data_IF_048008174742
#
_entry.id   IF_048008174742
#
_cell.length_a   1.000
_cell.length_b   1.000
_cell.length_c   1.000
_cell.angle_alpha   90.00
_cell.angle_beta   90.00
_cell.angle_gamma   90.00
#
_symmetry.space_group_name_H-M   'P 1'
#
loop_
_entity.id
_entity.type
_entity.pdbx_description
1 polymer ?
#
# COMPACT_ATOMS: atom_id res chain seq x y z
N UNK A 1 -4.63 5.99 -14.70
CA UNK A 1 -4.57 4.21 -14.80
C UNK A 1 -3.26 4.49 -13.20
N UNK A 2 -3.16 3.78 -12.37
CA UNK A 2 -2.65 3.62 -11.57
C UNK A 2 -1.19 2.13 -11.14
N UNK A 3 -0.38 2.40 -11.15
CA UNK A 3 0.58 1.23 -11.74
C UNK A 3 1.15 1.34 -10.44
N UNK A 4 0.81 -0.54 -9.84
CA UNK A 4 1.43 -0.59 -8.32
C UNK A 4 3.18 -1.87 -8.68
N UNK A 5 3.96 -0.91 -8.48
CA UNK A 5 5.27 -1.70 -8.60
C UNK A 5 5.17 -2.56 -9.74
N UNK A 6 5.28 -1.79 -11.22
CA UNK A 6 5.19 -2.35 -12.51
C UNK A 6 5.81 -3.67 -12.93
N UNK A 7 5.90 -4.51 -13.11
CA UNK A 7 6.43 -5.62 -13.23
C UNK A 7 7.88 -5.63 -14.70
N UNK A 8 9.11 -5.53 -14.10
CA UNK A 8 10.22 -5.24 -14.89
C UNK A 8 10.31 -7.04 -15.72
N UNK A 9 10.60 -8.05 -15.06
CA UNK A 9 11.28 -9.33 -15.37
C UNK A 9 10.42 -9.69 -17.09
N UNK A 10 11.45 -10.00 -18.11
CA UNK A 10 10.67 -10.18 -19.26
C UNK A 10 9.99 -8.88 -19.49
N UNK A 11 9.66 -7.88 -19.71
CA UNK A 11 8.99 -6.59 -19.87
C UNK A 11 10.36 -6.00 -20.83
N UNK A 12 10.21 -5.51 -22.35
CA UNK A 12 10.81 -5.52 -23.16
C UNK A 12 11.30 -3.34 -22.58
N UNK A 13 11.85 -2.85 -22.74
CA UNK A 13 12.02 -1.93 -22.71
C UNK A 13 11.32 -0.65 -23.25
N UNK A 14 11.05 -0.79 -24.71
CA UNK A 14 9.86 -0.07 -25.23
C UNK A 14 8.69 0.16 -24.66
N UNK A 15 8.36 1.50 -24.94
CA UNK A 15 7.11 1.83 -24.24
C UNK A 15 5.86 1.24 -24.66
N UNK A 16 6.08 0.91 -25.61
CA UNK A 16 4.38 -0.64 -26.54
C UNK A 16 4.40 -1.82 -25.76
N UNK A 17 5.69 -1.98 -25.39
CA UNK A 17 5.50 -3.25 -24.55
C UNK A 17 5.73 -2.89 -23.03
N UNK A 18 5.04 -2.12 -22.43
CA UNK A 18 5.27 -1.86 -20.92
C UNK A 18 4.43 -0.73 -20.41
N UNK A 19 3.61 -0.33 -19.38
CA UNK A 19 3.00 0.60 -18.72
C UNK A 19 3.76 1.93 -18.98
N UNK A 20 3.47 2.79 -20.07
CA UNK A 20 4.15 4.13 -20.48
C UNK A 20 2.89 5.46 -19.83
N UNK A 21 3.05 6.68 -19.82
CA UNK A 21 2.13 7.75 -20.14
C UNK A 21 1.17 8.01 -20.45
N UNK A 22 1.92 7.56 -21.78
CA UNK A 22 0.09 7.35 -23.00
C UNK A 22 -0.48 6.70 -22.87
N UNK A 23 -0.58 5.47 -21.62
CA UNK A 23 -1.42 4.71 -21.89
C UNK A 23 -2.92 5.05 -20.84
N UNK A 24 -2.86 6.28 -20.73
CA UNK A 24 -4.32 7.27 -20.01
C UNK A 24 -3.97 8.52 -19.81
N UNK A 25 -4.66 9.56 -19.48
CA UNK A 25 -4.90 11.03 -19.12
C UNK A 25 -4.33 11.32 -18.14
N UNK A 26 -4.14 10.06 -17.47
CA UNK A 26 -3.45 10.31 -15.90
C UNK A 26 -2.69 8.94 -15.14
N UNK A 27 -1.49 9.18 -15.59
CA UNK A 27 -0.61 7.98 -15.46
C UNK A 27 0.13 7.83 -13.56
N UNK A 28 -0.39 7.41 -12.76
CA UNK A 28 0.36 6.82 -11.63
C UNK A 28 0.97 5.99 -11.40
N UNK A 29 2.46 5.93 -11.24
CA UNK A 29 3.25 4.41 -10.63
C UNK A 29 3.51 5.12 -9.10
N UNK A 30 3.76 3.32 -8.52
CA UNK A 30 3.76 3.60 -7.31
C UNK A 30 5.23 2.36 -7.37
N UNK A 31 6.57 2.85 -6.61
CA UNK A 31 7.60 2.31 -7.48
C UNK A 31 8.49 1.80 -5.65
N UNK A 32 8.22 -0.07 -5.51
CA UNK A 32 8.97 -0.38 -4.28
C UNK A 32 9.65 -1.32 -4.35
N UNK A 33 10.04 -2.08 -5.48
CA UNK A 33 10.93 -2.72 -5.53
C UNK A 33 11.54 -2.56 -6.77
N UNK A 34 13.22 -2.91 -6.76
CA UNK A 34 14.17 -2.69 -7.85
C UNK A 34 14.25 -4.36 -8.83
N UNK A 35 14.09 -5.21 -8.12
CA UNK A 35 14.27 -7.07 -8.34
C UNK A 35 13.05 -7.26 -9.54
N UNK A 36 12.01 -7.12 -8.67
CA UNK A 36 10.26 -7.18 -9.46
C UNK A 36 9.93 -6.27 -10.51
N UNK A 37 9.47 -5.21 -9.49
CA UNK A 37 9.53 -3.52 -10.29
C UNK A 37 10.00 -3.25 -11.20
N UNK A 38 9.83 -2.39 -12.24
CA UNK A 38 10.51 -1.52 -13.11
C UNK A 38 11.00 0.14 -12.52
N UNK A 39 11.85 0.59 -12.05
CA UNK A 39 12.73 1.64 -11.58
C UNK A 39 12.01 2.80 -12.43
N UNK A 40 11.66 2.32 -13.70
CA UNK A 40 12.22 3.42 -14.97
C UNK A 40 10.66 4.09 -14.86
N UNK A 41 10.80 5.30 -15.09
CA UNK A 41 9.85 6.76 -15.24
C UNK A 41 8.72 5.35 -16.26
N UNK A 42 7.52 5.57 -15.91
CA UNK A 42 6.42 4.66 -16.83
C UNK A 42 4.99 6.13 -16.90
N UNK A 43 5.44 6.51 -15.37
CA UNK A 43 3.87 7.35 -15.34
C UNK A 43 3.68 9.44 -15.97
N UNK A 44 2.98 10.16 -15.82
CA UNK A 44 3.07 11.40 -15.45
C UNK A 44 3.60 11.84 -14.41
N UNK A 45 3.01 10.98 -13.25
CA UNK A 45 3.67 10.91 -11.90
C UNK A 45 4.19 9.84 -11.12
N UNK A 46 5.46 9.31 -11.06
CA UNK A 46 6.18 8.52 -10.64
C UNK A 46 6.96 8.38 -9.20
N UNK A 47 6.06 7.63 -7.98
CA UNK A 47 6.73 7.57 -6.53
C UNK A 47 7.14 6.65 -6.25
N UNK A 48 8.62 7.48 -5.87
CA UNK A 48 9.67 5.84 -5.44
C UNK A 48 9.52 6.32 -3.70
N UNK A 49 9.00 4.51 -3.68
CA UNK A 49 9.45 4.73 -2.25
C UNK A 49 10.95 3.96 -1.38
N UNK A 50 11.19 4.63 -0.67
CA UNK A 50 12.59 4.62 -0.30
C UNK A 50 13.15 4.29 -1.59
N UNK A 51 13.41 5.04 -2.57
CA UNK A 51 13.89 4.70 -3.77
C UNK A 51 13.87 3.62 -4.25
N UNK A 52 12.29 3.22 -4.56
CA UNK A 52 12.19 1.98 -5.09
C UNK A 52 13.00 0.40 -5.16
N UNK A 53 13.52 0.27 -4.03
CA UNK A 53 14.16 -0.66 -3.53
C UNK A 53 13.94 -1.66 -2.54
N UNK A 54 14.68 -2.33 -2.16
CA UNK A 54 14.32 -3.56 -0.67
C UNK A 54 13.75 -2.33 0.58
N UNK A 55 12.93 -2.38 0.49
CA UNK A 55 11.88 -1.49 2.07
C UNK A 55 12.57 -1.59 3.07
N UNK A 56 12.82 -1.31 3.98
CA UNK A 56 13.38 -1.15 5.36
C UNK A 56 12.50 -2.22 6.26
N UNK A 57 11.50 -2.12 6.15
CA UNK A 57 10.58 -3.00 7.19
C UNK A 57 10.15 -4.26 6.51
N UNK A 58 10.86 -4.71 5.06
CA UNK A 58 10.55 -6.28 4.87
C UNK A 58 12.14 -6.51 5.16
N UNK A 59 13.23 -6.15 5.90
CA UNK A 59 14.13 -6.72 6.13
C UNK A 59 14.04 -8.21 7.27
N UNK A 60 14.87 -8.42 7.38
CA UNK A 60 14.63 -10.26 7.46
C UNK A 60 13.49 -10.93 7.45
N UNK A 61 12.85 -10.47 6.38
CA UNK A 61 11.73 -11.42 5.72
C UNK A 61 12.66 -12.40 4.48
N UNK A 62 12.28 -13.71 4.55
CA UNK A 62 12.83 -14.55 4.11
C UNK A 62 12.97 -14.45 2.38
N UNK A 63 12.32 -13.40 1.42
CA UNK A 63 12.08 -12.64 0.64
C UNK A 63 12.09 -11.10 0.49
N UNK A 64 12.85 -10.34 0.80
CA UNK A 64 12.96 -9.17 1.27
C UNK A 64 12.44 -8.24 -0.11
N UNK A 65 12.64 -8.48 -1.87
CA UNK A 65 11.96 -7.77 -2.74
C UNK A 65 10.84 -8.49 -2.74
N UNK A 66 10.34 -9.80 -3.25
CA UNK A 66 9.15 -9.98 -2.88
C UNK A 66 8.54 -9.16 -1.86
N UNK A 67 8.74 -9.48 -0.55
CA UNK A 67 7.48 -8.31 0.48
C UNK A 67 7.70 -7.06 -0.15
N UNK A 68 8.37 -6.22 -0.69
CA UNK A 68 8.68 -5.29 -0.95
C UNK A 68 7.88 -4.81 -2.07
N UNK A 69 7.68 -5.49 -3.29
CA UNK A 69 7.02 -6.10 -4.34
C UNK A 69 5.57 -5.79 -4.03
N UNK A 70 5.21 -6.41 -2.83
CA UNK A 70 3.77 -6.63 -2.66
C UNK A 70 2.83 -5.37 -2.05
N UNK A 71 3.96 -5.08 -1.40
CA UNK A 71 3.36 -3.30 0.03
C UNK A 71 3.36 -2.16 -1.30
N UNK A 72 3.84 -2.33 -2.53
CA UNK A 72 2.76 -1.63 -3.51
C UNK A 72 1.46 -0.98 -3.30
N UNK A 73 0.76 -2.81 -2.84
CA UNK A 73 -0.77 -2.48 -2.90
C UNK A 73 -1.18 -2.37 -1.31
N UNK A 74 -0.12 -2.65 -0.24
CA UNK A 74 -0.74 -1.84 0.99
C UNK A 74 -0.83 -0.50 1.06
N UNK A 75 0.52 0.62 0.00
CA UNK A 75 0.75 1.77 -0.08
C UNK A 75 -0.76 2.39 -0.75
N UNK A 76 -1.54 2.01 -1.74
CA UNK A 76 -2.61 1.94 -2.45
C UNK A 76 -3.81 2.11 -1.52
N UNK A 77 -3.83 0.69 -0.67
CA UNK A 77 -5.51 0.80 0.31
C UNK A 77 -4.91 1.86 1.64
N UNK A 78 -3.90 2.16 1.89
CA UNK A 78 -3.51 3.27 2.71
C UNK A 78 -4.05 4.42 2.17
N UNK A 79 -3.47 4.65 0.57
CA UNK A 79 -3.86 6.05 0.10
C UNK A 79 -5.17 6.04 0.24
N UNK A 80 -6.01 5.25 0.24
CA UNK A 80 -7.82 5.75 0.05
C UNK A 80 -8.40 6.48 1.07
N UNK A 81 -7.68 6.82 2.43
CA UNK A 81 -8.13 7.53 3.06
C UNK A 81 -6.98 8.49 3.34
N UNK A 82 -7.32 10.07 2.74
CA UNK A 82 -6.37 10.98 3.09
C UNK A 82 -5.74 11.03 4.20
N UNK A 83 -5.91 10.69 5.10
CA UNK A 83 -6.00 11.03 6.46
C UNK A 83 -4.54 9.95 6.87
N UNK A 84 -4.80 8.95 6.67
CA UNK A 84 -3.42 7.67 6.84
C UNK A 84 -2.45 8.28 5.63
N UNK A 85 -3.02 8.57 4.22
CA UNK A 85 -2.06 8.12 2.67
C UNK A 85 -0.75 9.03 3.64
N UNK A 86 0.58 8.06 2.96
CA UNK A 86 1.40 9.16 2.36
C UNK A 86 1.85 10.01 1.65
N UNK A 87 2.39 11.62 2.45
CA UNK A 87 3.02 12.42 1.64
C UNK A 87 4.22 12.00 1.05
N UNK A 88 4.32 12.10 -0.27
CA UNK A 88 5.25 12.28 -1.29
C UNK A 88 5.70 13.23 -1.37
N UNK A 89 7.12 13.98 -1.37
CA UNK A 89 7.80 14.91 -1.59
C UNK A 89 8.20 14.63 -3.08
N UNK A 90 8.36 16.03 -3.61
CA UNK A 90 9.02 16.21 -4.84
C UNK A 90 11.08 15.49 -4.80
N UNK A 91 11.49 14.89 -5.61
CA UNK A 91 12.87 14.53 -5.72
C UNK A 91 13.64 14.55 -7.04
N UNK A 92 14.42 13.57 -7.53
CA UNK A 92 15.12 13.78 -8.51
C UNK A 92 14.63 13.06 -9.49
N UNK A 93 14.86 13.06 -10.66
CA UNK A 93 14.23 12.56 -12.22
C UNK A 93 14.29 10.94 -12.33
N UNK A 94 14.96 10.14 -11.47
CA UNK A 94 15.27 8.55 -10.84
C UNK A 94 14.81 8.56 -9.81
N UNK A 95 14.33 7.16 -9.87
CA UNK A 95 14.17 6.56 -8.00
C UNK A 95 16.04 5.83 -8.03
N UNK A 96 16.44 7.18 -7.11
CA UNK A 96 17.99 6.54 -6.33
C UNK A 96 17.47 6.66 -5.01
N UNK A 97 18.13 5.37 -4.62
CA UNK A 97 18.55 5.17 -2.55
C UNK A 97 19.37 6.49 -2.32
N UNK A 98 19.40 6.91 -1.54
CA UNK A 98 20.38 8.40 -0.55
C UNK A 98 19.53 9.56 -0.51
N UNK A 99 19.60 10.12 0.52
CA UNK A 99 19.33 11.45 0.62
C UNK A 99 19.60 12.42 -0.19
N UNK A 100 19.95 12.21 -1.31
CA UNK A 100 19.92 13.33 -2.42
C UNK A 100 18.92 14.08 -2.45
N UNK A 101 17.93 14.88 -1.66
CA UNK A 101 16.92 15.77 -2.33
C UNK A 101 18.33 17.05 -3.17
N UNK A 102 18.47 16.79 -4.19
CA UNK A 102 18.87 17.14 -4.61
C UNK A 102 18.50 19.02 -5.07
N UNK A 103 18.43 19.83 -5.24
CA UNK A 103 17.91 21.29 -5.28
C UNK A 103 16.82 21.28 -6.32
N UNK A 104 16.25 20.37 -6.46
CA UNK A 104 14.68 20.53 -7.34
C UNK A 104 13.71 21.40 -7.17
N UNK A 105 14.29 22.09 -5.49
CA UNK A 105 12.92 22.51 -4.62
C UNK A 105 11.82 23.89 -5.03
N UNK A 106 11.59 23.94 -6.65
CA UNK A 106 10.98 24.77 -7.42
C UNK A 106 10.06 24.53 -8.19
N UNK A 107 9.35 23.48 -8.15
CA UNK A 107 8.31 23.04 -9.40
C UNK A 107 7.13 22.12 -9.41
N UNK A 108 7.21 21.55 -8.33
CA UNK A 108 5.57 20.72 -7.24
C UNK A 108 5.21 21.20 -6.14
N UNK A 109 4.71 21.02 -5.57
CA UNK A 109 3.91 21.01 -4.25
C UNK A 109 4.15 19.54 -4.02
N UNK A 110 4.32 19.27 -2.42
CA UNK A 110 4.12 17.93 -2.24
C UNK A 110 2.78 17.14 -2.41
N UNK A 111 2.38 15.94 -2.41
CA UNK A 111 1.11 15.44 -3.10
C UNK A 111 0.96 14.06 -2.07
N UNK A 112 -0.51 13.68 -1.62
CA UNK A 112 -0.92 12.87 -0.87
C UNK A 112 -0.74 11.75 -2.44
N UNK A 113 0.10 10.11 -2.05
CA UNK A 113 0.16 9.17 -2.96
C UNK A 113 -1.13 8.51 -3.46
N UNK A 114 -1.15 7.62 -4.27
CA UNK A 114 -2.32 7.14 -4.55
C UNK A 114 -3.71 8.06 -5.04
N UNK A 115 -4.95 7.29 -4.36
CA UNK A 115 -6.26 7.93 -4.48
C UNK A 115 -6.06 9.31 -4.93
N UNK A 116 -5.53 10.42 -3.67
CA UNK A 116 -6.11 11.45 -3.65
C UNK A 116 -4.84 12.11 -4.29
N UNK A 117 -3.91 11.82 -5.49
CA UNK A 117 -3.00 12.39 -5.73
C UNK A 117 -3.81 13.40 -7.08
N UNK A 118 -3.20 14.33 -6.76
CA UNK A 118 -3.74 15.32 -8.03
C UNK A 118 -3.34 14.94 -9.17
N UNK A 119 -4.46 15.04 -10.72
CA UNK A 119 -4.44 14.55 -11.60
C UNK A 119 -3.37 16.28 -12.36
N UNK A 120 -3.35 16.72 -11.60
CA UNK A 120 -2.43 17.88 -12.63
C UNK A 120 -0.75 17.69 -12.04
N UNK A 121 -0.91 16.80 -10.87
CA UNK A 121 0.58 16.43 -10.42
C UNK A 121 1.58 15.90 -11.86
N UNK A 122 2.61 16.42 -11.52
CA UNK A 122 3.57 15.47 -13.12
C UNK A 122 5.32 15.31 -12.19
N UNK A 123 5.79 14.22 -12.86
CA UNK A 123 7.03 14.17 -12.25
C UNK A 123 7.37 13.26 -11.51
N UNK A 124 8.86 13.26 -10.59
CA UNK A 124 8.93 12.32 -9.74
C UNK A 124 8.87 12.67 -8.29
N UNK A 125 8.17 11.94 -7.46
CA UNK A 125 8.13 12.38 -6.30
C UNK A 125 8.67 10.54 -4.85
N UNK A 126 8.87 11.23 -3.69
CA UNK A 126 9.88 10.34 -3.07
C UNK A 126 8.94 10.58 -1.54
N UNK A 127 8.98 9.24 -1.53
CA UNK A 127 8.83 8.52 0.23
C UNK A 127 9.52 8.10 0.76
N UNK A 128 10.34 8.79 1.97
CA UNK A 128 10.84 8.18 2.79
C UNK A 128 9.68 7.52 4.49
N UNK A 129 10.10 6.25 4.54
CA UNK A 129 9.42 5.47 5.20
C UNK A 129 9.90 4.23 5.80
N UNK A 130 9.99 3.81 7.46
CA UNK A 130 10.54 2.80 8.24
C UNK A 130 9.46 1.88 8.40
N UNK A 131 8.40 2.18 8.17
CA UNK A 131 6.86 1.19 8.69
C UNK A 131 6.08 0.97 7.53
N UNK A 132 5.61 -0.20 7.53
CA UNK A 132 5.06 -1.24 6.96
C UNK A 132 3.53 -0.05 6.53
N UNK A 133 3.63 -0.12 5.71
CA UNK A 133 1.75 0.43 5.12
C UNK A 133 0.89 -0.12 5.81
N UNK A 134 -0.46 0.58 6.08
CA UNK A 134 -1.02 -0.08 6.02
C UNK A 134 -1.06 -0.86 7.53
N UNK A 135 0.01 -1.64 8.21
CA UNK A 135 -0.36 -2.45 9.28
C UNK A 135 -1.11 -1.58 10.28
N UNK A 136 -2.32 -1.97 11.14
CA UNK A 136 -2.76 -1.40 12.38
C UNK A 136 -1.78 -1.82 13.26
N UNK A 137 -1.75 -0.60 14.29
CA UNK A 137 -0.57 -0.75 15.26
C UNK A 137 -1.42 -1.24 16.31
N UNK A 138 -2.23 -1.31 16.72
CA UNK A 138 -3.43 -1.97 18.10
C UNK A 138 -4.76 -2.40 17.13
N UNK A 139 -5.68 -2.84 17.93
CA UNK A 139 -6.93 -3.56 17.70
C UNK A 139 -8.04 -2.01 17.32
N UNK A 140 -8.47 -1.99 16.12
CA UNK A 140 -9.61 -1.26 15.94
C UNK A 140 -9.00 -0.21 15.27
N UNK A 141 -7.36 -0.18 14.85
CA UNK A 141 -6.78 1.33 14.16
C UNK A 141 -7.14 0.96 12.55
N UNK A 142 -7.37 1.56 12.21
CA UNK A 142 -7.27 1.29 10.54
C UNK A 142 -6.18 0.75 9.89
N UNK A 143 -6.36 -0.21 9.16
CA UNK A 143 -5.55 -0.88 8.35
C UNK A 143 -5.93 -2.59 8.20
N UNK A 144 -4.85 -3.52 8.01
CA UNK A 144 -4.78 -4.21 7.40
C UNK A 144 -3.82 -5.04 7.88
N UNK A 145 -4.11 -6.20 9.03
CA UNK A 145 -2.72 -7.02 8.96
C UNK A 145 -2.50 -7.72 8.70
N UNK A 146 -2.69 -8.33 6.79
CA UNK A 146 -2.02 -8.37 6.00
C UNK A 146 -0.86 -7.40 5.30
N UNK A 147 -0.77 -6.17 5.69
CA UNK A 147 0.28 -5.23 5.75
C UNK A 147 1.21 -5.35 6.11
N UNK A 148 1.05 -5.94 7.71
CA UNK A 148 2.08 -5.95 8.69
C UNK A 148 3.07 -6.74 8.22
N UNK A 149 4.67 -6.63 8.38
CA UNK A 149 5.87 -7.46 8.62
C UNK A 149 5.55 -8.09 9.49
N UNK A 150 6.37 -8.93 10.18
CA UNK A 150 5.64 -10.57 9.11
C UNK A 150 4.01 -10.37 9.20
N UNK A 151 3.19 -10.75 8.17
CA UNK A 151 1.96 -10.71 8.18
C UNK A 151 1.42 -11.43 9.46
N UNK A 152 0.48 -10.53 10.05
CA UNK A 152 -0.25 -11.23 10.56
C UNK A 152 -1.71 -11.90 10.89
N UNK A 153 -2.09 -13.04 10.22
CA UNK A 153 -2.52 -13.87 9.46
C UNK A 153 -3.73 -14.23 11.26
N UNK A 154 -3.56 -13.88 12.16
CA UNK A 154 -4.23 -13.98 13.62
C UNK A 154 -4.24 -12.79 14.12
N UNK A 155 -5.46 -12.29 14.92
CA UNK A 155 -5.14 -11.18 15.54
C UNK A 155 -5.23 -11.55 16.74
N UNK A 156 -4.57 -12.09 17.20
CA UNK A 156 -3.65 -11.89 18.12
C UNK A 156 -2.32 -10.47 19.08
N UNK A 157 -3.39 -9.30 18.53
CA UNK A 157 -2.87 -8.26 19.45
C UNK A 157 -2.42 -8.86 20.53
N UNK A 158 -1.73 -8.84 21.68
CA UNK A 158 -1.65 -9.33 22.96
C UNK A 158 -2.24 -8.50 23.91
N UNK A 159 -3.23 -8.93 24.44
CA UNK A 159 -3.67 -8.75 25.45
C UNK A 159 -2.70 -8.63 26.24
N UNK A 160 -1.79 -7.81 27.00
CA UNK A 160 -1.44 -7.82 28.46
C UNK A 160 -2.04 -8.22 29.09
N UNK A 161 -2.74 -9.65 29.22
CA UNK A 161 -3.51 -9.72 30.52
C UNK A 161 -2.57 -10.85 31.79
N UNK A 162 -2.11 -9.61 32.16
CA UNK A 162 -1.62 -10.66 33.86
C UNK A 162 -2.97 -11.24 34.33
N UNK A 163 -3.32 -12.04 34.23
CA UNK A 163 -3.65 -13.03 35.04
C UNK A 163 -3.38 -14.79 35.69
N UNK A 164 -2.45 -14.74 36.50
CA UNK A 164 -2.34 -16.47 37.22
C UNK A 164 -2.68 -17.82 37.01
N UNK A 165 -1.82 -18.89 36.91
CA UNK A 165 -2.32 -20.12 36.42
C UNK A 165 -3.31 -20.23 37.90
N UNK A 166 -4.07 -21.35 37.86
CA UNK A 166 -3.49 -22.69 38.05
C UNK A 166 -4.06 -23.68 37.42
N UNK A 167 -3.25 -24.70 37.09
CA UNK A 167 -3.75 -26.18 36.94
C UNK A 167 -4.95 -26.31 36.97
N UNK A 168 -5.57 -27.32 36.07
CA UNK A 168 -6.02 -28.86 36.26
C UNK A 168 -6.49 -29.36 35.48
N UNK A 169 -5.57 -30.61 35.50
CA UNK A 169 -6.09 -31.28 34.39
C UNK A 169 -7.50 -32.44 34.27
N UNK A 170 -8.04 -32.89 32.93
CA UNK A 170 -8.97 -34.06 33.27
C UNK A 170 -8.98 -33.91 31.73
N UNK A 171 -8.95 -35.85 31.17
CA UNK A 171 -9.22 -36.50 29.95
C UNK A 171 -9.55 -36.03 28.47
N UNK A 172 -9.59 -37.00 27.78
CA UNK A 172 -9.86 -36.82 26.32
C UNK A 172 -11.56 -37.48 26.50
N UNK A 173 -12.49 -36.68 25.25
CA UNK A 173 -13.61 -37.46 25.17
C UNK A 173 -14.07 -37.32 23.63
N UNK A 174 -13.61 -38.60 22.62
CA UNK A 174 -14.20 -38.82 21.37
C UNK A 174 -15.40 -38.41 20.72
N UNK A 175 -15.68 -37.30 20.40
CA UNK A 175 -17.18 -37.14 19.53
C UNK A 175 -16.94 -36.87 17.91
N UNK A 176 -16.91 -37.88 16.80
CA UNK A 176 -17.12 -37.19 15.36
C UNK A 176 -17.62 -36.28 14.63
N UNK A 177 -17.48 -35.31 14.35
CA UNK A 177 -18.44 -34.38 13.08
C UNK A 177 -19.06 -35.14 11.98
N UNK A 178 -19.93 -34.25 11.54
CA UNK A 178 -20.59 -34.33 10.22
C UNK A 178 -20.12 -32.91 9.46
N UNK A 179 -19.56 -32.97 8.49
CA UNK A 179 -19.42 -31.80 7.12
C UNK A 179 -20.71 -30.99 6.74
N UNK A 180 -20.41 -29.88 7.29
CA UNK A 180 -21.69 -29.01 6.92
C UNK A 180 -20.83 -28.28 5.85
N UNK A 181 -21.38 -27.93 4.18
CA UNK A 181 -21.35 -27.75 3.02
C UNK A 181 -21.57 -25.82 3.26
N UNK A 182 -21.30 -25.26 2.57
CA UNK A 182 -21.59 -23.81 1.47
C UNK A 182 -22.35 -22.56 2.25
N UNK A 183 -21.77 -21.65 2.18
CA UNK A 183 -22.50 -20.68 2.69
C UNK A 183 -21.82 -19.57 1.78
N UNK A 184 -22.48 -19.34 0.71
CA UNK A 184 -22.35 -18.02 -0.07
C UNK A 184 -23.25 -16.61 0.70
N UNK A 185 -22.29 -15.99 0.70
CA UNK A 185 -22.87 -14.35 1.52
C UNK A 185 -22.86 -13.55 0.27
N UNK A 186 -23.87 -13.51 -0.33
CA UNK A 186 -24.23 -12.05 -1.26
C UNK A 186 -24.56 -11.35 -0.76
N UNK A 187 -23.95 -9.59 -1.03
CA UNK A 187 -24.08 -8.88 -0.43
C UNK A 187 -24.82 -7.96 -0.93
N UNK A 188 -26.54 -7.12 -0.42
CA UNK A 188 -27.17 -6.81 -1.03
C UNK A 188 -26.88 -5.41 -1.29
N UNK A 189 -27.26 -4.52 -1.73
CA UNK A 189 -26.43 -2.88 -2.02
C UNK A 189 -28.20 -1.95 -1.57
N UNK A 190 -28.17 -1.39 -0.81
CA UNK A 190 -29.38 -0.10 -0.58
C UNK A 190 -28.49 1.05 -1.32
N UNK A 191 -29.55 0.90 -1.64
CA UNK A 191 -29.54 2.87 -2.69
C UNK A 191 -29.87 4.07 -1.84
N UNK A 192 -29.43 4.74 -0.71
CA UNK A 192 -30.03 6.24 -0.63
C UNK A 192 -29.11 6.87 0.17
N UNK A 193 -29.06 8.26 -0.28
CA UNK A 193 -30.19 8.99 -0.87
C UNK A 193 -29.10 10.43 -1.01
N UNK A 194 -29.24 10.70 -2.22
CA UNK A 194 -28.35 12.25 -2.78
C UNK A 194 -29.58 13.68 -2.13
N UNK A 195 -28.90 14.38 -0.99
CA UNK A 195 -29.75 15.42 -0.94
C UNK A 195 -28.22 16.77 -1.66
N UNK A 196 -28.19 17.40 -2.54
CA UNK A 196 -27.52 18.84 -2.08
C UNK A 196 -27.87 19.59 -1.24
N UNK A 197 -27.13 20.18 -0.62
CA UNK A 197 -27.22 21.53 -0.42
C UNK A 197 -27.56 22.82 -1.18
N UNK A 198 -28.59 23.45 -0.99
CA UNK A 198 -29.30 24.78 -2.05
C UNK A 198 -28.32 25.56 -1.06
N UNK A 199 -27.39 26.65 -1.76
CA UNK A 199 -27.15 28.29 -1.40
C UNK A 199 -28.13 29.69 -1.08
N UNK A 200 -27.83 29.74 -0.44
CA UNK A 200 -28.64 30.85 0.05
C UNK A 200 -28.64 32.38 -1.08
N UNK A 201 -29.62 32.83 -1.53
CA UNK A 201 -29.32 34.16 -2.54
C UNK A 201 -28.89 35.39 -0.98
N UNK A 202 -28.14 36.15 -1.34
CA UNK A 202 -28.07 37.35 -0.54
C UNK A 202 -26.88 38.44 -1.54
#
# INVERSE_FOLDING_TARGET
IIGLDPARPLIKSQPKHRLDASDAEVVQVIHTSSTFGDNRRAGHIDICVNGGRAQPFCHNTTNEQLCSHIRSVCYMAESLDPATARVAVPCTRRCHGGDRIQDWKRHAPPVLIGQNTPDSATGMFCVSNDEAPYCPRKRGDPGSPLCCVPPSLHSNFGDEETTTTPETTIAPTTTTEPIATDIVTTYTINPMATRLPTLPSS
#
